data_IF_227947292528
#
_entry.id   IF_227947292528
#
_cell.length_a   1.000
_cell.length_b   1.000
_cell.length_c   1.000
_cell.angle_alpha   90.00
_cell.angle_beta   90.00
_cell.angle_gamma   90.00
#
_symmetry.space_group_name_H-M   'P 1'
#
loop_
_entity.id
_entity.type
_entity.pdbx_description
1 polymer ?
#
# COMPACT_ATOMS: atom_id res chain seq x y z
N UNK A 1 0.86 -26.06 -1.67
CA UNK A 1 -0.01 -25.08 -3.40
C UNK A 1 -0.27 -24.05 -2.79
N UNK A 2 0.50 -22.83 -2.96
CA UNK A 2 0.59 -21.24 -3.35
C UNK A 2 -0.70 -21.11 -3.84
N UNK A 3 -1.59 -20.69 -3.18
CA UNK A 3 -3.28 -20.22 -4.06
C UNK A 3 -2.42 -18.98 -4.62
N UNK A 4 -1.76 -18.69 -5.84
CA UNK A 4 -1.38 -17.44 -6.56
C UNK A 4 -3.41 -16.59 -6.55
N UNK A 5 -3.18 -15.13 -5.60
CA UNK A 5 -3.74 -14.53 -5.94
C UNK A 5 -4.03 -13.64 -7.45
N UNK A 6 -5.01 -13.98 -7.92
CA UNK A 6 -5.27 -13.60 -9.54
C UNK A 6 -5.52 -12.24 -9.87
N UNK A 7 -4.54 -11.76 -9.38
CA UNK A 7 -4.83 -9.99 -10.22
C UNK A 7 -5.64 -9.71 -11.06
N UNK A 8 -5.92 -8.55 -10.92
CA UNK A 8 -7.24 -8.46 -11.68
C UNK A 8 -6.78 -8.23 -13.31
N UNK A 9 -7.66 -7.83 -14.53
CA UNK A 9 -6.87 -7.78 -15.90
C UNK A 9 -6.03 -6.03 -15.97
N UNK A 10 -6.91 -5.00 -14.80
CA UNK A 10 -6.76 -3.72 -14.83
C UNK A 10 -5.32 -3.51 -13.95
N UNK A 11 -4.83 -4.11 -13.27
CA UNK A 11 -4.10 -4.29 -12.38
C UNK A 11 -2.44 -4.11 -13.13
N UNK A 12 -2.58 -5.87 -13.86
CA UNK A 12 -1.74 -5.91 -14.69
C UNK A 12 -0.89 -5.01 -15.41
N UNK A 13 -1.98 -4.46 -16.23
CA UNK A 13 -1.75 -3.34 -17.02
C UNK A 13 -0.72 -2.17 -16.50
N UNK A 14 -1.61 -1.74 -15.23
CA UNK A 14 -0.44 -1.28 -14.36
C UNK A 14 1.19 -1.30 -14.17
N UNK A 15 1.28 -2.35 -13.83
CA UNK A 15 2.66 -2.91 -13.49
C UNK A 15 3.41 -2.80 -14.61
N UNK A 16 2.84 -3.22 -16.16
CA UNK A 16 4.02 -2.81 -17.37
C UNK A 16 4.15 -1.65 -17.51
N UNK A 17 3.34 -0.48 -17.26
CA UNK A 17 3.09 0.90 -17.31
C UNK A 17 3.92 1.81 -16.56
N UNK A 18 3.91 1.30 -15.30
CA UNK A 18 4.98 1.76 -14.70
C UNK A 18 6.55 1.09 -14.83
N UNK A 19 6.66 0.09 -15.06
CA UNK A 19 8.16 -0.44 -15.29
C UNK A 19 8.80 0.41 -16.71
N UNK A 20 7.78 0.67 -17.41
CA UNK A 20 8.36 1.47 -18.61
C UNK A 20 8.45 2.89 -18.33
N UNK A 21 8.21 3.20 -18.00
CA UNK A 21 7.61 5.03 -17.14
C UNK A 21 8.94 5.26 -16.69
N UNK A 22 9.18 4.47 -15.81
CA UNK A 22 10.21 4.79 -14.50
C UNK A 22 11.64 3.95 -15.44
N UNK A 23 11.67 3.05 -16.70
CA UNK A 23 13.01 3.21 -17.33
C UNK A 23 12.80 4.53 -17.97
N UNK A 24 11.76 4.83 -18.98
CA UNK A 24 12.04 5.89 -19.82
C UNK A 24 12.70 7.27 -19.20
N UNK A 25 11.68 7.39 -17.57
CA UNK A 25 12.63 8.50 -17.04
C UNK A 25 13.81 8.45 -16.34
N UNK A 26 14.38 6.89 -16.66
CA UNK A 26 15.51 7.25 -16.07
C UNK A 26 16.94 6.43 -17.03
N UNK A 27 16.43 6.05 -18.06
CA UNK A 27 17.88 6.09 -19.20
C UNK A 27 16.87 6.22 -20.30
N UNK A 28 15.85 7.10 -21.05
CA UNK A 28 15.53 7.52 -22.25
C UNK A 28 14.97 6.25 -22.98
N UNK A 29 15.20 6.20 -24.33
CA UNK A 29 14.82 5.70 -25.51
C UNK A 29 15.42 4.64 -25.64
N UNK A 30 16.77 4.62 -25.21
CA UNK A 30 17.77 3.49 -24.91
C UNK A 30 17.58 2.36 -24.01
N UNK A 31 16.45 2.80 -22.63
CA UNK A 31 16.09 2.05 -21.75
C UNK A 31 15.26 1.28 -21.83
N UNK A 32 13.71 2.29 -22.83
CA UNK A 32 13.25 1.61 -23.82
C UNK A 32 13.24 0.44 -24.75
N UNK A 33 14.26 0.44 -25.56
CA UNK A 33 14.86 -0.55 -25.95
C UNK A 33 15.15 -1.71 -25.58
N UNK A 34 15.42 -1.75 -24.29
CA UNK A 34 16.14 -2.48 -23.14
C UNK A 34 14.58 -3.17 -23.03
N UNK A 35 13.88 -2.54 -22.30
CA UNK A 35 12.50 -3.08 -21.68
C UNK A 35 11.87 -3.96 -23.08
N UNK A 36 12.01 -3.09 -24.25
CA UNK A 36 10.69 -4.12 -25.50
C UNK A 36 11.53 -4.87 -25.78
N UNK A 37 12.69 -5.49 -25.83
CA UNK A 37 13.68 -6.27 -25.89
C UNK A 37 13.31 -7.55 -24.83
N UNK A 38 13.34 -7.00 -23.63
CA UNK A 38 13.02 -8.06 -22.63
C UNK A 38 11.18 -8.81 -22.67
N UNK A 39 10.44 -7.94 -22.69
CA UNK A 39 8.87 -8.21 -23.14
C UNK A 39 9.01 -9.42 -23.81
N UNK A 40 9.79 -8.75 -25.42
CA UNK A 40 9.43 -9.76 -26.63
C UNK A 40 10.05 -11.16 -25.85
N UNK A 41 11.61 -11.34 -25.64
CA UNK A 41 12.60 -12.25 -25.01
C UNK A 41 11.64 -13.33 -24.11
N UNK A 42 10.87 -12.61 -23.14
CA UNK A 42 10.07 -13.52 -21.96
C UNK A 42 8.72 -13.82 -22.33
N UNK A 43 8.25 -12.95 -23.53
CA UNK A 43 7.14 -13.64 -24.41
C UNK A 43 5.67 -13.06 -23.08
N UNK A 44 5.98 -11.53 -22.31
CA UNK A 44 5.59 -11.17 -21.71
C UNK A 44 4.00 -10.81 -22.59
N UNK A 45 2.93 -11.49 -22.12
CA UNK A 45 1.65 -11.24 -22.41
C UNK A 45 1.06 -9.40 -21.86
N UNK A 46 -0.03 -9.02 -22.52
CA UNK A 46 -0.46 -7.45 -21.86
C UNK A 46 -0.67 -7.66 -20.76
N UNK A 47 -1.01 -9.20 -19.79
CA UNK A 47 -1.25 -9.00 -18.23
C UNK A 47 -0.63 -10.20 -18.08
N UNK A 48 0.68 -9.74 -17.49
CA UNK A 48 1.16 -10.42 -16.85
C UNK A 48 1.26 -10.75 -15.20
N UNK A 49 1.39 -12.14 -14.65
CA UNK A 49 1.68 -12.18 -13.47
C UNK A 49 2.41 -11.48 -12.72
N UNK A 50 2.48 -11.46 -11.31
CA UNK A 50 3.71 -10.76 -10.76
C UNK A 50 5.09 -11.70 -10.81
N UNK A 51 4.53 -12.92 -10.83
CA UNK A 51 6.19 -13.45 -11.05
C UNK A 51 6.95 -13.14 -12.44
N UNK A 52 5.78 -12.98 -13.59
CA UNK A 52 6.88 -12.02 -14.92
C UNK A 52 6.93 -11.06 -14.83
N UNK A 53 6.87 -9.94 -14.30
CA UNK A 53 7.53 -8.55 -13.62
C UNK A 53 8.51 -8.87 -13.08
N UNK A 54 8.41 -9.57 -12.11
CA UNK A 54 10.01 -9.55 -11.66
C UNK A 54 10.77 -10.06 -12.23
N UNK A 55 10.56 -11.13 -13.12
CA UNK A 55 11.16 -11.72 -13.66
C UNK A 55 11.43 -10.74 -15.27
N UNK A 56 10.54 -10.23 -15.57
CA UNK A 56 11.23 -8.88 -16.50
C UNK A 56 12.16 -8.11 -16.24
N UNK A 57 11.89 -7.40 -14.85
CA UNK A 57 12.90 -6.34 -14.02
C UNK A 57 14.23 -6.87 -14.16
N UNK A 58 14.10 -8.47 -13.69
CA UNK A 58 15.71 -9.09 -13.54
C UNK A 58 16.79 -9.24 -15.01
N UNK A 59 15.30 -9.44 -15.76
CA UNK A 59 16.00 -9.66 -17.84
C UNK A 59 16.50 -8.43 -17.90
N UNK A 60 16.15 -6.80 -17.43
CA UNK A 60 16.40 -6.19 -17.55
C UNK A 60 17.32 -5.50 -17.19
N UNK A 61 17.65 -5.85 -15.54
CA UNK A 61 18.65 -5.69 -15.13
C UNK A 61 19.98 -5.62 -15.72
N UNK A 62 20.49 -6.71 -16.48
CA UNK A 62 21.67 -6.95 -17.08
C UNK A 62 22.15 -6.21 -18.27
N UNK A 63 20.92 -6.04 -19.20
CA UNK A 63 20.92 -4.98 -20.16
C UNK A 63 21.47 -3.93 -19.81
N UNK A 64 20.74 -3.48 -18.95
CA UNK A 64 20.90 -2.13 -18.26
C UNK A 64 22.59 -1.68 -17.81
N UNK A 65 22.85 -3.07 -16.93
CA UNK A 65 23.93 -2.69 -16.43
C UNK A 65 25.32 -2.56 -17.52
N UNK A 66 25.12 -3.39 -19.02
CA UNK A 66 25.97 -3.24 -19.87
C UNK A 66 26.23 -1.75 -20.27
N UNK A 67 25.27 -1.14 -20.48
CA UNK A 67 24.75 0.14 -21.42
C UNK A 67 25.25 1.10 -20.18
N UNK A 68 25.05 1.43 -19.08
CA UNK A 68 25.13 2.61 -17.98
C UNK A 68 25.63 1.99 -16.54
N UNK A 69 26.62 1.06 -16.66
CA UNK A 69 27.38 0.56 -15.70
C UNK A 69 26.28 0.10 -14.07
N UNK A 70 26.34 -1.05 -13.86
CA UNK A 70 26.74 -1.58 -12.38
C UNK A 70 26.11 -0.38 -11.24
N UNK A 71 26.80 0.43 -10.96
CA UNK A 71 26.57 1.21 -10.32
C UNK A 71 25.38 1.96 -10.54
N UNK A 72 24.66 2.35 -11.44
CA UNK A 72 23.51 2.98 -11.98
C UNK A 72 22.37 1.93 -12.15
N UNK A 73 22.66 0.56 -12.77
CA UNK A 73 21.53 0.00 -13.34
C UNK A 73 20.96 -0.85 -11.74
N UNK A 74 21.54 -1.07 -10.61
CA UNK A 74 21.35 -1.75 -9.93
C UNK A 74 20.36 -1.11 -8.25
N UNK A 75 21.12 0.05 -8.59
CA UNK A 75 20.10 1.06 -7.39
C UNK A 75 18.49 0.76 -8.36
N UNK A 76 18.58 1.15 -9.56
CA UNK A 76 17.51 1.63 -9.73
C UNK A 76 16.70 0.49 -10.27
N UNK A 77 16.90 -0.95 -10.27
CA UNK A 77 16.27 -2.02 -10.36
C UNK A 77 15.60 -2.12 -8.56
N UNK A 78 16.80 -1.92 -7.58
CA UNK A 78 15.98 -2.36 -6.31
C UNK A 78 14.86 -1.14 -6.30
N UNK A 79 15.41 0.73 -6.78
CA UNK A 79 13.98 0.92 -6.51
C UNK A 79 13.17 0.77 -7.22
N UNK A 80 13.08 0.25 -8.42
CA UNK A 80 12.13 -0.64 -9.00
C UNK A 80 11.21 -1.82 -8.63
N UNK A 81 12.06 -2.51 -7.66
CA UNK A 81 11.43 -3.47 -6.60
C UNK A 81 10.71 -3.20 -6.26
N UNK A 82 11.20 -2.31 -5.42
CA UNK A 82 10.50 -1.35 -4.02
C UNK A 82 9.00 -0.70 -4.47
N UNK A 83 9.13 0.36 -5.19
CA UNK A 83 7.94 0.94 -6.27
C UNK A 83 7.16 0.05 -6.76
N UNK A 84 7.69 -2.02 -7.16
CA UNK A 84 6.50 -2.57 -7.68
C UNK A 84 5.84 -3.15 -6.30
N UNK A 85 6.75 -3.28 -4.85
CA UNK A 85 6.14 -3.66 -4.04
C UNK A 85 5.42 -2.62 -3.19
N UNK A 86 5.45 -1.24 -3.74
CA UNK A 86 4.43 -0.16 -2.80
C UNK A 86 3.49 0.19 -3.26
N UNK A 87 3.18 -0.24 -4.83
CA UNK A 87 2.13 -0.94 -5.65
C UNK A 87 1.09 -1.85 -5.24
N UNK A 88 2.15 -3.18 -4.40
CA UNK A 88 1.08 -3.95 -3.80
C UNK A 88 0.83 -3.34 -2.56
N UNK A 89 0.92 -2.63 -1.40
CA UNK A 89 0.74 -2.17 -0.40
C UNK A 89 -0.42 -1.74 -0.08
N UNK A 90 -1.05 -1.30 -1.48
CA UNK A 90 -2.34 -0.54 -1.29
C UNK A 90 -3.20 -1.75 -0.91
N UNK A 91 -3.31 -2.01 0.39
CA UNK A 91 -4.46 -3.28 0.32
C UNK A 91 -5.81 -3.43 -0.46
N UNK A 92 -5.42 -4.98 -1.20
CA UNK A 92 -6.61 -5.25 -1.99
C UNK A 92 -8.29 -4.71 -1.37
N UNK A 93 -8.12 -4.89 0.10
CA UNK A 93 -9.58 -4.54 1.00
C UNK A 93 -9.71 -3.02 0.55
N UNK A 94 -8.77 -2.11 0.53
CA UNK A 94 -8.79 -0.90 0.30
C UNK A 94 -9.86 -0.46 -1.12
N UNK A 95 -9.28 -1.09 -1.93
CA UNK A 95 -9.54 -0.94 -3.65
C UNK A 95 -11.15 -1.83 -3.57
N UNK A 96 -11.24 -2.63 -2.90
CA UNK A 96 -12.58 -3.16 -2.75
C UNK A 96 -13.46 -2.65 -2.40
N UNK A 97 -13.49 -1.53 -0.72
CA UNK A 97 -13.90 -0.51 -0.53
C UNK A 97 -14.43 0.12 -1.32
N UNK A 98 -12.92 1.36 -1.81
CA UNK A 98 -13.71 2.08 -2.82
C UNK A 98 -14.41 1.42 -4.23
N UNK A 99 -14.06 0.42 -4.72
CA UNK A 99 -15.21 -0.15 -5.39
C UNK A 99 -16.36 -0.57 -5.08
N UNK A 100 -16.83 -0.50 -3.67
CA UNK A 100 -17.98 -0.60 -3.43
C UNK A 100 -18.96 0.63 -3.25
N UNK A 101 -18.24 1.78 -2.45
CA UNK A 101 -18.38 3.23 -2.35
C UNK A 101 -18.78 3.57 -3.36
N UNK A 102 -18.18 3.99 -4.56
CA UNK A 102 -18.40 4.34 -6.02
C UNK A 102 -18.74 3.67 -7.23
N UNK A 103 -19.33 2.32 -7.19
CA UNK A 103 -19.44 0.74 -7.67
C UNK A 103 -20.04 1.42 -9.39
N UNK A 104 -21.12 1.80 -8.79
CA UNK A 104 -22.35 2.20 -10.08
C UNK A 104 -21.35 3.08 -10.96
N UNK A 105 -20.90 4.30 -10.59
CA UNK A 105 -20.13 5.70 -11.31
C UNK A 105 -19.23 5.18 -11.66
N UNK A 106 -18.07 4.22 -10.75
CA UNK A 106 -16.84 3.97 -11.47
C UNK A 106 -16.72 2.83 -12.70
N UNK A 107 -18.22 1.84 -12.97
CA UNK A 107 -18.33 0.70 -13.81
C UNK A 107 -18.56 1.82 -14.85
N UNK A 108 -19.46 2.90 -15.42
CA UNK A 108 -20.26 3.40 -15.76
C UNK A 108 -18.99 4.03 -17.00
N UNK A 109 -18.02 4.86 -15.79
CA UNK A 109 -16.75 5.81 -16.21
C UNK A 109 -15.50 5.72 -16.87
N UNK A 110 -15.21 4.01 -16.42
CA UNK A 110 -14.06 3.39 -17.01
C UNK A 110 -12.75 3.44 -15.68
N UNK A 111 -11.50 2.72 -16.55
CA UNK A 111 -10.64 2.73 -15.42
C UNK A 111 -9.61 3.97 -14.82
N UNK A 112 -10.00 5.56 -15.91
CA UNK A 112 -9.32 6.66 -15.26
C UNK A 112 -10.05 6.72 -14.61
N UNK A 113 -11.06 6.74 -13.40
CA UNK A 113 -11.41 7.15 -12.35
C UNK A 113 -10.98 6.40 -11.06
N UNK A 114 -10.65 5.67 -11.12
CA UNK A 114 -9.77 4.55 -10.43
C UNK A 114 -8.55 4.97 -10.20
N UNK A 115 -7.77 5.28 -11.57
CA UNK A 115 -6.49 5.69 -11.12
C UNK A 115 -6.63 7.16 -10.76
N UNK A 116 -7.25 8.33 -10.95
CA UNK A 116 -7.39 8.96 -10.10
C UNK A 116 -7.72 9.44 -8.76
N UNK A 117 -8.39 8.21 -8.25
CA UNK A 117 -8.63 8.00 -6.78
C UNK A 117 -7.23 7.25 -6.25
N UNK A 118 -6.16 6.20 -6.97
CA UNK A 118 -5.72 5.88 -6.61
C UNK A 118 -4.62 7.03 -6.29
N UNK A 119 -4.01 7.77 -7.09
CA UNK A 119 -3.22 8.79 -7.40
C UNK A 119 -3.15 9.56 -6.25
N UNK A 120 -4.81 9.80 -5.85
CA UNK A 120 -5.41 10.85 -4.58
C UNK A 120 -4.51 10.47 -3.63
N UNK A 121 -5.11 8.77 -3.42
CA UNK A 121 -4.98 8.14 -1.98
C UNK A 121 -3.20 8.12 -1.77
N UNK A 122 -2.41 7.55 -2.91
CA UNK A 122 -1.21 7.65 -2.50
C UNK A 122 -0.32 9.18 -2.03
N UNK A 123 -0.86 10.07 -2.24
CA UNK A 123 -0.05 11.05 -1.56
C UNK A 123 -0.07 11.07 -0.15
N UNK A 124 -0.72 10.85 0.44
CA UNK A 124 -0.94 10.50 1.93
C UNK A 124 -1.98 10.91 2.28
N UNK A 125 -2.74 11.49 3.46
CA UNK A 125 -3.75 11.96 4.27
C UNK A 125 -4.36 13.36 3.70
N UNK A 126 -5.17 13.10 2.85
CA UNK A 126 -5.53 13.94 1.59
C UNK A 126 -6.35 15.03 2.76
N UNK A 127 -6.07 16.60 3.24
CA UNK A 127 -7.49 17.31 3.88
C UNK A 127 -8.44 17.95 3.15
N UNK A 128 -9.52 18.07 3.80
CA UNK A 128 -10.54 18.56 3.03
C UNK A 128 -10.05 19.89 1.66
N UNK A 129 -9.36 20.36 1.56
CA UNK A 129 -9.00 20.62 0.23
C UNK A 129 -8.79 20.01 -0.75
N UNK A 130 -7.62 19.10 -0.67
CA UNK A 130 -7.09 17.79 -1.41
C UNK A 130 -9.02 17.48 -1.74
N UNK A 131 -9.37 16.89 -0.61
CA UNK A 131 -10.78 16.08 -0.95
C UNK A 131 -11.78 17.14 -2.06
N UNK A 132 -11.94 18.36 -2.01
CA UNK A 132 -12.65 19.26 -2.50
C UNK A 132 -12.42 19.04 -3.91
N UNK A 133 -10.57 19.16 -4.17
CA UNK A 133 -10.36 19.15 -5.51
C UNK A 133 -10.46 18.17 -6.25
N UNK A 134 -10.05 16.71 -5.89
CA UNK A 134 -10.56 15.63 -6.24
C UNK A 134 -11.81 15.27 -6.60
N UNK A 135 -12.91 15.48 -5.64
CA UNK A 135 -14.14 15.99 -5.94
C UNK A 135 -14.28 16.36 -7.67
N UNK A 136 -13.61 17.69 -7.63
CA UNK A 136 -14.08 18.44 -8.83
C UNK A 136 -13.59 18.09 -10.31
N UNK A 137 -12.44 17.27 -9.53
CA UNK A 137 -11.72 15.99 -11.06
C UNK A 137 -12.61 15.05 -11.18
N UNK A 138 -12.99 14.62 -10.13
CA UNK A 138 -14.37 13.40 -10.80
C UNK A 138 -15.47 13.64 -11.43
N UNK A 139 -15.82 14.60 -10.88
CA UNK A 139 -17.06 14.94 -11.62
C UNK A 139 -16.72 15.35 -13.45
N UNK A 140 -15.79 16.16 -13.62
CA UNK A 140 -15.65 16.47 -14.44
C UNK A 140 -15.15 15.29 -15.61
N UNK A 141 -14.56 14.11 -15.12
CA UNK A 141 -14.45 13.04 -15.78
C UNK A 141 -15.78 12.01 -15.65
N UNK A 142 -16.65 12.64 -15.58
CA UNK A 142 -18.06 11.95 -15.64
C UNK A 142 -19.10 11.08 -14.62
N UNK A 143 -18.15 11.51 -13.23
CA UNK A 143 -19.16 11.05 -11.62
C UNK A 143 -20.09 11.78 -11.30
N UNK A 144 -21.54 11.50 -11.46
CA UNK A 144 -22.56 12.12 -11.45
C UNK A 144 -23.37 12.33 -10.55
N UNK A 145 -22.54 11.86 -9.60
CA UNK A 145 -23.23 12.56 -7.83
C UNK A 145 -23.24 13.21 -7.27
N UNK A 146 -23.54 13.89 -6.40
CA UNK A 146 -23.65 14.93 -6.47
C UNK A 146 -22.64 15.46 -5.38
N UNK A 147 -22.29 16.90 -5.35
CA UNK A 147 -20.82 17.23 -5.20
C UNK A 147 -20.63 16.84 -3.60
N UNK A 148 -21.87 17.28 -3.01
CA UNK A 148 -21.80 17.19 -1.34
C UNK A 148 -21.17 15.19 -0.62
N UNK A 149 -22.40 14.95 -1.75
CA UNK A 149 -22.02 13.52 -1.51
C UNK A 149 -21.09 12.55 -1.77
N UNK A 150 -20.49 13.32 -3.04
CA UNK A 150 -18.95 12.07 -3.03
C UNK A 150 -17.81 13.09 -2.55
N UNK A 151 -18.04 14.61 -1.90
CA UNK A 151 -17.17 14.78 -0.77
C UNK A 151 -17.19 13.97 0.51
N UNK A 152 -18.63 13.79 1.04
CA UNK A 152 -18.29 13.07 1.93
C UNK A 152 -18.31 11.69 2.55
N UNK A 153 -18.79 10.71 0.96
CA UNK A 153 -17.85 9.37 0.20
C UNK A 153 -16.51 9.58 0.47
N UNK A 154 -15.79 10.71 0.09
CA UNK A 154 -14.18 10.58 0.03
C UNK A 154 -13.48 10.79 1.28
N UNK A 155 -14.44 11.53 2.08
CA UNK A 155 -14.12 11.53 3.53
C UNK A 155 -14.19 10.48 4.12
N UNK A 156 -15.62 9.65 3.78
CA UNK A 156 -15.42 8.23 4.72
C UNK A 156 -14.31 7.48 4.82
N UNK A 157 -14.24 7.42 3.00
CA UNK A 157 -12.90 6.77 1.97
C UNK A 157 -11.66 6.86 3.21
N UNK A 158 -11.03 7.85 2.89
CA UNK A 158 -10.04 8.74 4.04
C UNK A 158 -10.06 7.97 5.50
N UNK A 159 -11.03 7.83 5.96
CA UNK A 159 -11.49 7.84 6.85
C UNK A 159 -10.79 6.14 7.73
N UNK A 160 -11.37 5.70 6.87
CA UNK A 160 -11.30 4.03 6.57
C UNK A 160 -9.83 3.85 6.20
N UNK A 161 -8.98 4.83 5.13
CA UNK A 161 -7.43 4.09 5.31
C UNK A 161 -6.66 4.56 6.13
N UNK A 162 -7.22 5.29 6.91
CA UNK A 162 -6.00 5.62 8.00
C UNK A 162 -6.83 5.03 8.89
N UNK A 163 -7.73 4.64 9.03
CA UNK A 163 -7.86 3.22 10.90
C UNK A 163 -7.52 2.08 10.19
N UNK A 164 -7.70 1.66 8.50
CA UNK A 164 -7.00 0.68 7.89
C UNK A 164 -5.15 0.67 8.67
N UNK A 165 -4.86 1.61 8.02
CA UNK A 165 -3.52 1.52 8.22
C UNK A 165 -2.95 2.11 9.72
N UNK A 166 -3.49 2.54 11.02
CA UNK A 166 -3.01 2.38 11.53
C UNK A 166 -3.94 1.07 12.30
N UNK A 167 -4.67 0.35 12.42
CA UNK A 167 -4.63 -0.72 12.87
C UNK A 167 -3.77 -2.22 12.24
N UNK A 168 -3.12 -1.77 11.16
CA UNK A 168 -2.47 -2.73 10.66
C UNK A 168 -1.03 -2.24 11.72
N UNK A 169 -0.75 -0.91 11.87
CA UNK A 169 0.36 -0.45 12.68
C UNK A 169 0.66 -1.02 14.19
N UNK A 170 -0.91 -0.73 14.70
CA UNK A 170 -0.78 -1.57 16.20
C UNK A 170 -0.31 -2.80 16.18
N UNK A 171 -0.95 -3.63 15.11
CA UNK A 171 -1.09 -5.02 15.32
C UNK A 171 0.03 -5.50 14.72
N UNK A 172 1.45 -4.21 13.72
CA UNK A 172 2.81 -4.93 13.94
C UNK A 172 3.49 -4.72 15.26
N UNK A 173 3.00 -3.49 15.99
CA UNK A 173 3.69 -3.08 17.12
C UNK A 173 3.49 -3.97 18.19
N UNK A 174 2.03 -4.72 18.28
CA UNK A 174 2.18 -5.68 19.19
C UNK A 174 2.64 -7.08 19.06
N UNK A 175 2.65 -7.40 17.86
CA UNK A 175 3.39 -8.35 17.49
C UNK A 175 5.18 -8.02 18.02
N UNK A 176 5.66 -7.23 17.52
CA UNK A 176 7.07 -6.91 18.13
C UNK A 176 6.98 -6.78 19.80
N UNK A 177 5.42 -6.32 20.43
CA UNK A 177 5.81 -6.35 21.91
C UNK A 177 5.83 -7.84 22.31
N UNK A 178 5.24 -8.54 21.87
CA UNK A 178 5.03 -10.49 21.67
C UNK A 178 6.22 -10.78 21.81
N UNK A 179 6.72 -10.53 20.78
CA UNK A 179 8.24 -11.27 20.50
C UNK A 179 9.33 -10.74 21.39
N UNK A 180 9.33 -9.45 21.44
CA UNK A 180 10.62 -9.05 22.58
C UNK A 180 10.47 -9.40 23.93
N UNK A 181 9.06 -10.24 24.69
CA UNK A 181 9.13 -10.82 25.48
C UNK A 181 8.93 -12.31 25.58
N UNK A 182 8.76 -12.87 24.36
CA UNK A 182 8.65 -14.06 24.36
C UNK A 182 9.23 -14.50 22.77
N UNK A 183 10.65 -14.69 22.84
CA UNK A 183 11.34 -14.80 21.42
C UNK A 183 10.81 -16.08 20.73
N UNK A 184 10.78 -17.13 21.92
CA UNK A 184 10.09 -18.38 21.18
C UNK A 184 9.03 -18.47 22.51
N UNK A 185 7.66 -18.79 21.48
CA UNK A 185 6.15 -18.61 22.16
C UNK A 185 5.91 -19.90 21.96
N UNK A 186 5.15 -20.82 22.65
CA UNK A 186 4.31 -21.75 22.70
C UNK A 186 3.02 -21.46 21.76
N UNK A 187 2.16 -22.74 21.48
CA UNK A 187 0.55 -22.56 21.08
C UNK A 187 -0.14 -22.00 22.25
N UNK A 188 0.31 -21.93 23.44
CA UNK A 188 -0.72 -21.19 24.36
C UNK A 188 0.05 -19.97 24.43
N UNK A 189 0.65 -19.86 24.20
CA UNK A 189 1.18 -18.03 24.60
C UNK A 189 0.35 -17.42 23.15
N UNK A 190 0.49 -18.35 22.23
CA UNK A 190 -0.05 -17.85 20.87
C UNK A 190 -1.45 -17.33 21.47
N UNK A 191 -2.08 -18.16 21.64
CA UNK A 191 -3.56 -17.88 22.33
C UNK A 191 -4.11 -16.80 23.06
N UNK A 192 -3.20 -16.93 24.29
CA UNK A 192 -3.28 -15.90 25.29
C UNK A 192 -2.79 -14.03 24.54
N UNK A 193 -1.59 -14.32 23.70
CA UNK A 193 -2.25 -13.01 22.54
C UNK A 193 -3.29 -12.63 21.91
N UNK A 194 -3.41 -13.74 21.33
CA UNK A 194 -5.05 -13.64 20.17
C UNK A 194 -5.81 -12.82 21.00
N UNK A 195 -6.22 -13.64 22.70
CA UNK A 195 -7.47 -13.12 23.37
C UNK A 195 -7.07 -12.08 24.32
N UNK A 196 -5.68 -11.66 24.01
CA UNK A 196 -5.24 -10.16 24.67
C UNK A 196 -5.34 -8.73 23.71
N UNK A 197 -5.33 -9.52 22.62
CA UNK A 197 -5.45 -8.57 21.08
C UNK A 197 -7.09 -8.48 20.88
N UNK A 198 -8.04 -9.51 21.17
CA UNK A 198 -9.49 -9.62 21.20
C UNK A 198 -10.40 -8.28 22.04
N UNK A 199 -9.30 -8.52 23.25
CA UNK A 199 -10.02 -7.84 24.53
C UNK A 199 -9.69 -6.43 24.62
N UNK A 200 -9.04 -5.92 23.93
CA UNK A 200 -8.69 -4.42 23.39
C UNK A 200 -8.98 -4.08 22.43
N UNK A 201 -9.80 -4.99 21.32
CA UNK A 201 -10.60 -4.69 20.84
C UNK A 201 -10.18 -4.29 19.13
N UNK A 202 -8.75 -4.65 19.34
CA UNK A 202 -7.91 -4.61 17.78
C UNK A 202 -8.49 -5.97 16.93
N UNK A 203 -8.61 -5.43 15.79
CA UNK A 203 -9.30 -6.23 14.57
C UNK A 203 -8.29 -6.76 14.27
N UNK A 204 -8.34 -8.35 14.38
CA UNK A 204 -7.37 -9.42 14.01
C UNK A 204 -8.27 -10.58 13.42
N UNK A 205 -7.62 -10.67 12.34
CA UNK A 205 -7.71 -12.09 11.23
C UNK A 205 -6.46 -13.07 11.44
N UNK A 206 -6.99 -14.29 12.56
CA UNK A 206 -6.04 -14.95 13.41
C UNK A 206 -4.90 -15.51 12.04
N UNK A 207 -5.45 -16.00 10.92
CA UNK A 207 -4.57 -16.45 9.74
C UNK A 207 -3.47 -15.06 9.39
N UNK A 208 -3.92 -14.02 9.20
CA UNK A 208 -2.89 -12.94 9.45
C UNK A 208 -1.49 -12.58 10.03
N UNK A 209 -2.31 -12.71 11.34
CA UNK A 209 -1.52 -12.38 12.85
C UNK A 209 -0.20 -13.56 12.81
N UNK A 210 -0.72 -15.22 13.00
CA UNK A 210 0.11 -16.05 12.38
C UNK A 210 1.43 -15.33 11.41
N UNK A 211 0.76 -15.36 10.41
CA UNK A 211 1.91 -15.57 9.32
C UNK A 211 2.59 -13.87 9.79
N UNK A 212 2.25 -12.62 10.11
CA UNK A 212 3.12 -10.98 10.31
C UNK A 212 4.13 -11.91 11.67
N UNK A 213 3.43 -12.61 12.49
CA UNK A 213 4.28 -13.47 13.81
C UNK A 213 5.77 -13.86 12.71
N UNK A 214 5.15 -14.88 12.21
CA UNK A 214 6.37 -15.36 11.21
C UNK A 214 7.17 -14.20 10.65
N UNK A 215 6.94 -13.85 10.33
CA UNK A 215 7.76 -12.64 9.22
C UNK A 215 8.63 -11.84 10.26
N UNK A 216 8.28 -11.36 10.63
CA UNK A 216 8.86 -10.53 12.26
C UNK A 216 9.72 -11.44 12.81
N UNK A 217 9.72 -12.68 12.71
CA UNK A 217 10.79 -13.33 13.98
C UNK A 217 11.81 -13.69 12.27
N UNK A 218 11.58 -13.80 11.16
CA UNK A 218 12.46 -13.94 10.40
C UNK A 218 13.21 -12.86 10.14
N UNK A 219 12.90 -11.78 10.00
CA UNK A 219 13.48 -10.07 9.90
C UNK A 219 14.38 -10.37 11.05
N UNK A 220 13.89 -10.41 12.49
CA UNK A 220 14.96 -10.28 13.95
C UNK A 220 15.92 -11.60 13.14
N UNK A 221 15.91 -12.52 12.71
CA UNK A 221 16.69 -13.62 12.59
C UNK A 221 17.68 -13.56 11.24
N UNK A 222 17.29 -12.89 10.40
CA UNK A 222 18.06 -12.05 9.27
C UNK A 222 18.60 -11.33 9.01
N UNK A 223 18.13 -10.32 9.74
CA UNK A 223 18.42 -8.85 10.03
C UNK A 223 17.03 -7.98 8.72
N UNK A 224 16.86 -6.95 8.51
CA UNK A 224 16.13 -6.42 8.03
C UNK A 224 15.94 -6.43 6.75
N UNK A 225 15.04 -6.86 6.07
CA UNK A 225 14.90 -7.25 4.63
C UNK A 225 14.51 -5.93 3.67
N UNK A 226 14.16 -4.93 4.50
CA UNK A 226 13.99 -3.61 4.38
C UNK A 226 14.27 -2.57 5.19
N UNK A 227 15.79 -2.08 5.12
CA UNK A 227 16.43 -0.94 6.04
C UNK A 227 15.28 0.23 5.79
N UNK A 228 14.49 0.48 5.56
CA UNK A 228 13.58 1.53 5.18
C UNK A 228 12.26 1.87 5.92
N UNK A 229 12.22 0.34 6.66
CA UNK A 229 10.48 0.06 7.13
C UNK A 229 10.48 0.64 8.80
N UNK A 230 9.87 2.12 8.43
CA UNK A 230 9.70 2.68 9.89
C UNK A 230 9.07 2.09 11.00
N UNK A 231 9.40 2.32 12.06
CA UNK A 231 9.37 1.61 13.19
C UNK A 231 7.88 2.12 13.67
N UNK A 232 6.73 0.70 13.62
CA UNK A 232 5.14 1.07 13.63
C UNK A 232 4.43 1.95 14.45
N UNK A 233 5.68 1.74 15.77
CA UNK A 233 4.77 3.00 16.90
C UNK A 233 5.15 4.47 16.37
N UNK A 234 6.72 4.71 15.61
CA UNK A 234 6.62 6.11 15.10
C UNK A 234 5.84 6.38 13.77
N UNK A 235 5.10 5.42 12.82
CA UNK A 235 4.48 5.07 11.74
C UNK A 235 2.97 6.03 12.47
N UNK A 236 2.74 5.16 14.03
CA UNK A 236 1.43 5.48 14.47
C UNK A 236 1.14 6.99 14.84
N UNK A 237 2.81 7.50 15.63
CA UNK A 237 2.67 9.01 16.09
C UNK A 237 2.79 9.90 14.84
N UNK A 238 3.56 9.69 13.78
CA UNK A 238 3.13 10.66 12.42
C UNK A 238 1.96 10.99 11.76
N UNK A 239 0.91 9.64 11.98
CA UNK A 239 -0.51 9.97 11.56
C UNK A 239 -0.82 10.84 12.56
N UNK A 240 -1.09 10.66 13.90
CA UNK A 240 -1.49 11.65 15.24
C UNK A 240 -1.37 12.47 15.09
N UNK A 241 0.35 12.77 14.69
CA UNK A 241 0.51 14.20 14.63
C UNK A 241 0.40 15.02 13.20
N UNK A 242 0.20 14.52 12.34
CA UNK A 242 -0.28 15.15 11.28
C UNK A 242 -1.85 15.82 11.20
N UNK A 243 -2.94 14.46 12.25
CA UNK A 243 -4.47 14.68 12.16
C UNK A 243 -4.28 15.94 12.83
N UNK A 244 -3.61 15.95 13.86
CA UNK A 244 -2.98 16.99 15.15
C UNK A 244 -2.79 18.28 14.56
N UNK A 245 -2.30 18.32 13.48
CA UNK A 245 -1.74 19.76 13.15
C UNK A 245 -2.99 20.56 12.45
N UNK A 246 -2.93 21.96 13.12
CA UNK A 246 -3.77 22.81 13.32
C UNK A 246 -3.56 23.56 11.90
N UNK A 247 -2.73 23.59 11.06
CA UNK A 247 -2.41 24.34 9.87
C UNK A 247 -3.17 23.55 8.64
N UNK A 248 -3.64 22.25 8.62
CA UNK A 248 -3.83 21.87 8.12
C UNK A 248 -5.37 21.33 8.01
N UNK A 249 -6.34 21.25 7.57
CA UNK A 249 -8.11 20.97 8.13
C UNK A 249 -8.02 19.72 7.91
N UNK A 250 -7.82 18.45 9.14
CA UNK A 250 -8.69 17.19 9.24
C UNK A 250 -9.84 17.34 10.05
N UNK A 251 -10.40 18.29 9.83
CA UNK A 251 -11.66 18.31 11.05
C UNK A 251 -12.74 16.86 10.92
N UNK A 252 -12.87 16.21 9.72
CA UNK A 252 -13.11 14.80 9.31
C UNK A 252 -12.81 13.44 10.09
N UNK A 253 -11.44 13.86 10.17
CA UNK A 253 -10.72 12.79 10.97
C UNK A 253 -10.85 12.92 12.84
N UNK A 254 -10.31 14.09 13.37
CA UNK A 254 -10.62 14.44 14.39
C UNK A 254 -11.30 13.91 15.62
N UNK A 255 -12.47 13.43 14.61
CA UNK A 255 -13.96 13.34 15.58
C UNK A 255 -14.12 11.74 15.60
N UNK A 256 -13.13 10.78 14.60
CA UNK A 256 -13.76 9.51 14.62
C UNK A 256 -12.82 8.59 15.56
N UNK A 257 -14.17 8.07 16.28
CA UNK A 257 -13.83 7.33 17.97
C UNK A 257 -12.51 5.97 17.51
N UNK A 258 -12.37 5.99 16.27
CA UNK A 258 -11.44 4.41 15.77
C UNK A 258 -10.09 5.31 16.22
N UNK A 259 -9.71 6.31 15.35
CA UNK A 259 -8.84 7.17 15.43
C UNK A 259 -8.12 7.38 16.74
N UNK A 260 -9.15 7.98 17.61
CA UNK A 260 -9.13 8.14 18.76
C UNK A 260 -8.59 7.03 19.76
N UNK A 261 -9.02 6.06 19.28
CA UNK A 261 -9.15 4.56 20.02
C UNK A 261 -7.33 4.63 19.70
N UNK A 262 -6.81 4.32 18.45
CA UNK A 262 -5.34 4.31 17.78
C UNK A 262 -4.68 5.15 19.10
N UNK A 263 -5.32 6.72 19.17
CA UNK A 263 -4.06 7.87 20.06
C UNK A 263 -3.81 6.79 21.29
N UNK A 264 -5.20 6.67 22.01
CA UNK A 264 -4.86 6.00 23.60
C UNK A 264 -4.40 4.63 23.48
N UNK A 265 -3.70 3.59 22.82
CA UNK A 265 -3.49 2.94 22.68
C UNK A 265 -1.55 2.80 22.80
N UNK A 266 -1.35 4.26 22.20
CA UNK A 266 0.17 4.44 21.90
C UNK A 266 0.53 5.57 23.58
N UNK A 267 -0.55 6.15 24.07
CA UNK A 267 -0.35 6.86 25.42
C UNK A 267 -0.48 5.75 26.78
N UNK A 268 -0.71 4.49 26.80
CA UNK A 268 -0.94 4.17 28.04
C UNK A 268 0.47 3.21 28.17
N UNK A 269 1.69 3.04 27.15
CA UNK A 269 2.89 2.70 27.58
C UNK A 269 3.91 3.67 28.14
#
# INVERSE_FOLDING_TARGET
MEKDIKMTKEERKNYLGLVKDEIQKSFGESGIQVYEKAIKKLKTGENPSKREVEKLVSEIEPSLAILYGSSRSKPFCNELHQKLIECEKFSPIFMQLLSGSIKKDIKSSGPKIEEELYRFFEKGIPDESDITEIANILMQKGIKQDKNQLTATLKNLSIERVILDLNASIVDNQIKSFLDNLPTYTETDYKDFISYMKLNKINVIEEDIKERIEKERLCRKFGSINENEINPQEKIRQYINMISDNKKNYGYLKNNSSIQFAERIIEKK
#
